data_IF_315443697265
#
_entry.id   IF_315443697265
#
_cell.length_a   1.000
_cell.length_b   1.000
_cell.length_c   1.000
_cell.angle_alpha   90.00
_cell.angle_beta   90.00
_cell.angle_gamma   90.00
#
_symmetry.space_group_name_H-M   'P 1'
#
loop_
_entity.id
_entity.type
_entity.pdbx_description
1 polymer ?
#
# COMPACT_ATOMS: atom_id res chain seq x y z
N UNK A 1 14.06 18.85 32.06
CA UNK A 1 14.16 19.47 30.42
C UNK A 1 14.16 18.26 29.50
N UNK A 2 12.66 18.26 29.12
CA UNK A 2 12.12 17.22 28.97
C UNK A 2 12.78 16.64 27.64
N UNK A 3 13.24 14.93 27.54
CA UNK A 3 13.69 14.01 26.96
C UNK A 3 12.21 14.43 26.03
N UNK A 4 12.60 15.04 24.37
CA UNK A 4 11.50 14.54 23.39
C UNK A 4 11.17 12.67 23.14
N UNK A 5 10.55 12.29 22.70
CA UNK A 5 9.96 11.17 22.50
C UNK A 5 10.53 10.66 20.90
N UNK A 6 12.25 9.84 20.97
CA UNK A 6 12.30 9.60 19.68
C UNK A 6 11.15 8.84 18.73
N UNK A 7 10.78 9.83 18.03
CA UNK A 7 9.39 8.99 16.95
C UNK A 7 10.04 8.11 16.12
N UNK A 8 9.41 6.88 16.06
CA UNK A 8 10.26 5.46 14.91
C UNK A 8 10.23 6.19 13.28
N UNK A 9 9.74 7.17 12.55
CA UNK A 9 9.85 7.94 11.39
C UNK A 9 11.95 8.59 11.62
N UNK A 10 11.77 9.28 12.97
CA UNK A 10 13.26 9.83 12.92
C UNK A 10 14.00 9.14 12.94
N UNK A 11 13.88 7.63 14.08
CA UNK A 11 15.43 6.63 13.89
C UNK A 11 15.42 6.13 12.41
N UNK A 12 13.97 5.75 11.31
CA UNK A 12 14.44 4.95 10.55
C UNK A 12 15.10 6.08 9.17
N UNK A 13 14.92 7.31 9.40
CA UNK A 13 15.18 8.47 8.50
C UNK A 13 17.30 8.52 8.99
N UNK A 14 17.33 8.13 9.91
CA UNK A 14 18.74 8.31 10.67
C UNK A 14 19.52 7.39 10.15
N UNK A 15 18.86 6.10 10.71
CA UNK A 15 19.40 4.57 9.79
C UNK A 15 19.56 4.63 8.28
N UNK A 16 18.45 5.54 7.72
CA UNK A 16 18.33 5.49 6.06
C UNK A 16 19.86 5.72 5.59
N UNK A 17 20.32 7.06 6.72
CA UNK A 17 21.28 8.12 6.32
C UNK A 17 22.57 7.71 6.16
N UNK A 18 22.63 7.03 7.65
CA UNK A 18 24.20 5.80 8.05
C UNK A 18 24.11 4.84 7.36
N UNK A 19 22.87 4.47 6.34
CA UNK A 19 23.41 3.80 5.32
C UNK A 19 23.71 3.72 4.59
N UNK A 20 23.27 5.00 3.65
CA UNK A 20 23.68 5.68 2.49
C UNK A 20 25.08 6.14 2.47
N UNK A 21 25.44 6.64 3.83
CA UNK A 21 26.94 6.95 4.35
C UNK A 21 27.68 6.12 3.84
N UNK A 22 27.65 4.54 5.17
CA UNK A 22 28.03 3.39 4.79
C UNK A 22 28.29 2.92 3.00
N UNK A 23 27.38 3.03 2.79
CA UNK A 23 27.29 2.83 1.19
C UNK A 23 28.16 3.57 0.59
N UNK A 24 28.32 4.94 0.62
CA UNK A 24 28.99 5.81 0.42
C UNK A 24 30.69 5.55 0.09
N UNK A 25 30.50 5.06 1.64
CA UNK A 25 32.29 4.82 2.37
C UNK A 25 32.41 3.52 1.53
N UNK A 26 31.94 2.85 0.86
CA UNK A 26 32.31 1.30 0.38
C UNK A 26 31.65 1.54 -1.13
N UNK A 27 32.60 2.29 -2.11
CA UNK A 27 32.22 2.22 -3.92
C UNK A 27 33.25 1.42 -3.73
N UNK A 28 34.34 0.59 -3.49
CA UNK A 28 35.17 -0.13 -4.13
C UNK A 28 34.87 -1.67 -4.24
N UNK A 29 34.08 -2.49 -3.17
CA UNK A 29 33.49 -3.18 -2.91
C UNK A 29 31.83 -3.81 -3.65
N UNK A 30 31.20 -2.32 -4.26
CA UNK A 30 30.19 -2.39 -5.19
C UNK A 30 30.89 -2.47 -6.36
N UNK A 31 31.43 -1.78 -7.09
CA UNK A 31 32.09 -1.21 -8.18
C UNK A 31 33.00 -2.99 -8.27
N UNK A 32 33.40 -3.45 -7.18
CA UNK A 32 34.23 -4.91 -7.70
C UNK A 32 32.57 -5.93 -7.96
N UNK A 33 32.05 -5.59 -7.31
CA UNK A 33 30.71 -6.42 -7.65
C UNK A 33 30.11 -6.41 -9.17
N UNK A 34 30.11 -4.94 -9.41
CA UNK A 34 29.31 -4.77 -10.58
C UNK A 34 30.14 -4.89 -11.60
N UNK A 35 31.86 -4.96 -11.40
CA UNK A 35 32.73 -5.39 -12.45
C UNK A 35 32.74 -7.12 -12.75
N UNK A 36 32.48 -7.48 -11.81
CA UNK A 36 31.87 -8.95 -11.95
C UNK A 36 30.18 -9.24 -12.83
N UNK A 37 29.92 -8.48 -12.23
CA UNK A 37 28.31 -8.58 -13.11
C UNK A 37 28.46 -8.55 -14.98
N UNK A 38 29.76 -6.95 -14.99
CA UNK A 38 29.46 -7.09 -16.50
C UNK A 38 30.72 -8.33 -16.82
N UNK A 39 31.64 -8.63 -16.05
CA UNK A 39 32.21 -9.80 -16.95
C UNK A 39 31.15 -11.34 -17.42
N UNK A 40 30.28 -11.23 -16.30
CA UNK A 40 29.16 -12.36 -16.84
C UNK A 40 28.23 -12.02 -17.92
N UNK A 41 27.82 -10.71 -18.01
CA UNK A 41 27.35 -9.81 -19.14
C UNK A 41 28.14 -10.17 -20.56
N UNK A 42 29.59 -10.23 -20.42
CA UNK A 42 30.34 -10.71 -21.63
C UNK A 42 30.37 -12.21 -21.73
N UNK A 43 30.08 -13.13 -20.69
CA UNK A 43 30.06 -14.93 -21.14
C UNK A 43 28.54 -15.45 -21.42
N UNK A 44 27.62 -15.03 -20.74
CA UNK A 44 26.72 -15.69 -20.72
C UNK A 44 25.35 -14.67 -21.88
N UNK A 45 25.75 -13.59 -21.87
CA UNK A 45 24.92 -12.90 -22.86
C UNK A 45 24.84 -13.62 -24.08
N UNK A 46 24.22 -13.97 -24.99
CA UNK A 46 23.71 -14.28 -26.43
C UNK A 46 24.27 -13.12 -27.57
N UNK A 47 24.31 -11.42 -27.08
CA UNK A 47 24.35 -10.25 -27.20
C UNK A 47 25.71 -10.18 -27.57
N UNK A 48 26.88 -10.80 -26.67
CA UNK A 48 28.63 -10.69 -26.53
C UNK A 48 28.98 -10.90 -28.02
N UNK A 49 28.46 -11.59 -29.00
CA UNK A 49 29.15 -12.35 -30.41
C UNK A 49 28.84 -11.07 -31.81
N UNK A 50 27.80 -9.86 -30.82
CA UNK A 50 27.69 -8.76 -32.08
C UNK A 50 28.46 -7.65 -31.71
N UNK A 51 29.03 -7.16 -32.54
CA UNK A 51 29.53 -5.89 -32.65
C UNK A 51 29.81 -4.70 -31.64
N UNK A 52 30.77 -4.46 -30.87
CA UNK A 52 30.63 -3.85 -29.58
C UNK A 52 29.52 -2.45 -30.16
N UNK A 53 29.67 -1.98 -31.01
CA UNK A 53 28.53 -0.50 -31.73
C UNK A 53 27.37 -1.50 -31.36
N UNK A 54 27.08 -2.51 -31.85
CA UNK A 54 25.56 -3.26 -32.16
C UNK A 54 25.04 -3.49 -30.25
N UNK A 55 26.06 -3.66 -29.56
CA UNK A 55 25.70 -3.36 -28.05
C UNK A 55 24.86 -2.14 -27.79
N UNK A 56 25.53 -1.45 -28.12
CA UNK A 56 25.15 0.28 -27.56
C UNK A 56 23.62 0.43 -27.70
N UNK A 57 23.45 -0.03 -29.13
CA UNK A 57 21.82 0.39 -29.76
C UNK A 57 21.15 -0.38 -29.39
N UNK A 58 20.98 -1.78 -29.11
CA UNK A 58 20.40 -2.33 -28.69
C UNK A 58 20.01 -2.23 -26.54
N UNK A 59 20.95 -2.04 -26.38
CA UNK A 59 21.18 -1.60 -24.75
C UNK A 59 20.25 -0.10 -25.10
N UNK A 60 20.64 1.19 -26.03
CA UNK A 60 19.41 1.90 -25.77
C UNK A 60 18.16 1.84 -26.32
N UNK A 61 17.83 0.89 -27.26
CA UNK A 61 16.45 0.18 -27.57
C UNK A 61 15.53 -0.07 -26.45
N UNK A 62 16.54 -1.00 -25.55
CA UNK A 62 15.95 -1.62 -24.42
C UNK A 62 15.56 -0.62 -22.88
N UNK A 63 16.62 0.10 -22.86
CA UNK A 63 16.47 1.33 -22.21
C UNK A 63 15.62 2.31 -22.38
N UNK A 64 15.21 2.74 -23.61
CA UNK A 64 14.07 3.71 -23.94
C UNK A 64 13.04 3.04 -23.92
N UNK A 65 12.50 1.52 -24.45
CA UNK A 65 11.86 0.66 -24.28
C UNK A 65 11.26 0.70 -22.62
N UNK A 66 12.16 0.17 -21.63
CA UNK A 66 12.11 0.44 -20.00
C UNK A 66 11.58 1.23 -19.62
N UNK A 67 12.20 2.75 -20.01
CA UNK A 67 11.99 4.24 -19.72
C UNK A 67 10.60 4.26 -20.00
N UNK A 68 9.72 3.59 -21.54
CA UNK A 68 8.82 4.07 -21.35
C UNK A 68 7.55 3.16 -20.44
N UNK A 69 7.98 1.66 -19.84
CA UNK A 69 7.01 1.52 -19.34
C UNK A 69 7.62 1.61 -17.63
N UNK A 70 8.56 1.84 -17.36
CA UNK A 70 8.64 2.77 -16.38
C UNK A 70 7.92 3.95 -16.35
N UNK A 71 7.16 4.92 -17.21
CA UNK A 71 6.46 6.19 -16.85
C UNK A 71 5.28 5.61 -17.08
N UNK A 72 5.17 5.21 -17.79
CA UNK A 72 3.57 4.17 -17.23
C UNK A 72 3.35 3.03 -16.21
N UNK A 73 4.01 2.41 -15.35
CA UNK A 73 3.92 2.17 -14.56
C UNK A 73 4.25 3.03 -13.20
N UNK A 74 4.93 4.39 -13.06
CA UNK A 74 4.65 5.09 -12.69
C UNK A 74 3.67 6.28 -12.35
N UNK A 75 3.05 6.03 -13.33
CA UNK A 75 1.61 6.71 -13.71
C UNK A 75 0.42 5.97 -13.60
N UNK A 76 0.39 4.55 -13.73
CA UNK A 76 -0.89 3.65 -13.97
C UNK A 76 -1.29 2.32 -12.70
N UNK A 77 -0.06 2.41 -12.57
CA UNK A 77 -0.08 1.49 -11.49
C UNK A 77 -0.75 2.17 -10.01
N UNK A 78 -0.09 3.41 -9.49
CA UNK A 78 -1.24 3.93 -8.09
C UNK A 78 -2.54 3.35 -7.73
N UNK A 79 -2.91 3.92 -9.51
CA UNK A 79 -4.35 4.14 -9.71
C UNK A 79 -5.00 2.12 -9.32
N UNK A 80 -4.54 1.49 -10.13
CA UNK A 80 -4.68 0.00 -10.33
C UNK A 80 -4.50 -0.77 -8.35
N UNK A 81 -2.86 -0.32 -8.21
CA UNK A 81 -2.94 -0.62 -6.40
C UNK A 81 -3.92 -0.20 -5.53
N UNK A 82 -4.63 0.87 -6.25
CA UNK A 82 -5.39 1.59 -5.21
C UNK A 82 -7.07 0.45 -5.10
N UNK A 83 -7.31 0.30 -6.17
CA UNK A 83 -8.84 -0.27 -6.14
C UNK A 83 -8.55 -1.74 -5.86
N UNK A 84 -7.53 -2.48 -6.42
CA UNK A 84 -7.07 -3.86 -5.78
C UNK A 84 -6.77 -4.06 -3.98
N UNK A 85 -6.63 -2.89 -3.55
CA UNK A 85 -6.16 -2.56 -2.22
C UNK A 85 -7.88 -2.29 -1.17
N UNK A 86 -8.47 -1.79 -1.92
CA UNK A 86 -9.99 -1.64 -1.09
C UNK A 86 -10.72 -2.57 -1.48
N UNK A 87 -10.64 -3.77 -2.47
CA UNK A 87 -11.20 -5.00 -2.53
C UNK A 87 -10.32 -5.91 -1.91
N UNK A 88 -9.19 -5.83 -1.65
CA UNK A 88 -8.35 -6.85 -0.47
C UNK A 88 -8.55 -6.37 0.85
N UNK A 89 -8.96 -5.12 1.16
CA UNK A 89 -8.61 -4.83 2.30
C UNK A 89 -10.70 -5.19 2.81
N UNK A 90 -11.58 -5.03 1.98
CA UNK A 90 -12.78 -5.39 2.55
C UNK A 90 -12.91 -7.25 2.47
N UNK A 91 -11.72 -8.02 1.78
CA UNK A 91 -12.12 -9.40 2.08
C UNK A 91 -11.44 -9.63 3.48
N UNK A 92 -10.01 -8.86 3.55
CA UNK A 92 -9.48 -8.95 5.28
C UNK A 92 -10.04 -8.97 6.08
N UNK A 93 -10.88 -7.65 6.02
CA UNK A 93 -11.53 -6.86 7.10
C UNK A 93 -13.22 -7.83 7.56
N UNK A 94 -13.43 -8.07 5.87
CA UNK A 94 -14.72 -8.74 5.91
C UNK A 94 -14.79 -10.24 7.02
N UNK A 95 -13.84 -10.89 6.78
CA UNK A 95 -14.01 -12.06 7.36
C UNK A 95 -13.76 -12.09 8.91
N UNK A 96 -13.12 -10.57 9.53
CA UNK A 96 -13.49 -10.30 10.57
C UNK A 96 -14.75 -10.06 11.06
N UNK A 97 -15.23 -8.93 10.10
CA UNK A 97 -17.11 -8.85 10.44
C UNK A 97 -17.99 -10.24 10.27
N UNK A 98 -17.81 -10.98 9.66
CA UNK A 98 -18.23 -12.64 9.13
C UNK A 98 -18.07 -13.93 10.24
N UNK A 99 -16.74 -13.75 10.88
CA UNK A 99 -16.60 -14.69 12.10
C UNK A 99 -16.69 -14.37 13.27
N UNK A 100 -16.70 -12.98 13.87
CA UNK A 100 -17.16 -12.51 15.42
C UNK A 100 -17.12 -10.94 15.37
N UNK A 101 -18.04 -11.11 16.44
CA UNK A 101 -18.52 -10.18 16.98
C UNK A 101 -19.69 -8.42 16.69
N UNK A 102 -20.31 -8.13 15.42
CA UNK A 102 -21.38 -7.49 14.85
C UNK A 102 -22.53 -8.07 15.09
N UNK A 103 -22.88 -9.28 14.69
CA UNK A 103 -24.15 -9.61 15.04
C UNK A 103 -25.18 -10.03 16.12
N UNK A 104 -24.41 -9.36 17.08
CA UNK A 104 -24.87 -8.91 18.81
C UNK A 104 -25.35 -7.76 19.22
N UNK A 105 -24.88 -6.64 18.26
CA UNK A 105 -24.34 -5.22 18.27
C UNK A 105 -25.87 -4.86 17.58
N UNK A 106 -25.64 -5.31 16.24
CA UNK A 106 -26.85 -4.77 14.96
C UNK A 106 -28.12 -5.17 16.00
N UNK A 107 -27.68 -6.52 16.48
CA UNK A 107 -29.50 -7.35 17.12
C UNK A 107 -29.87 -6.03 17.94
N UNK A 108 -29.16 -6.32 19.24
CA UNK A 108 -29.35 -5.12 20.30
C UNK A 108 -30.01 -3.86 19.88
N UNK A 109 -28.83 -3.24 18.66
CA UNK A 109 -29.69 -1.78 18.38
C UNK A 109 -31.21 -2.17 17.57
N UNK A 110 -31.62 -2.85 16.92
CA UNK A 110 -32.69 -3.35 16.28
C UNK A 110 -34.10 -3.38 17.82
N UNK A 111 -33.40 -4.69 18.78
CA UNK A 111 -34.15 -4.43 19.90
C UNK A 111 -34.72 -3.40 20.58
N UNK A 112 -33.84 -2.51 20.76
CA UNK A 112 -33.73 -1.59 21.70
C UNK A 112 -34.23 -0.29 21.33
N UNK A 113 -34.45 -0.15 19.40
CA UNK A 113 -35.32 0.99 18.91
C UNK A 113 -37.03 0.30 18.42
N UNK A 114 -37.19 -0.75 18.23
CA UNK A 114 -38.32 -1.58 18.56
C UNK A 114 -38.93 -1.58 20.10
N UNK A 115 -38.32 -1.28 21.09
CA UNK A 115 -38.93 -1.17 22.39
C UNK A 115 -39.22 0.65 22.84
N UNK A 116 -38.50 1.52 22.40
CA UNK A 116 -39.11 3.15 22.05
C UNK A 116 -40.33 3.12 21.61
N UNK A 117 -40.08 2.58 20.34
CA UNK A 117 -41.56 2.63 19.81
C UNK A 117 -42.71 2.12 20.37
N UNK A 118 -42.84 1.48 21.33
CA UNK A 118 -43.73 0.37 22.16
C UNK A 118 -44.52 1.14 22.73
N UNK A 119 -43.57 2.57 23.65
CA UNK A 119 -44.12 3.16 24.60
C UNK A 119 -44.73 4.62 24.44
N UNK A 120 -44.48 4.92 22.92
CA UNK A 120 -45.51 6.19 22.34
C UNK A 120 -47.08 5.52 21.92
N UNK A 121 -47.41 4.92 21.76
CA UNK A 121 -49.04 4.21 21.35
C UNK A 121 -49.96 3.48 22.88
N UNK A 122 -50.38 4.63 23.38
CA UNK A 122 -51.53 5.30 23.42
C UNK A 122 -51.65 6.15 24.20
N UNK A 123 -51.33 7.66 23.94
CA UNK A 123 -51.92 8.99 24.48
C UNK A 123 -52.66 10.40 23.43
N UNK A 124 -52.67 9.45 22.05
CA UNK A 124 -53.16 10.93 21.29
C UNK A 124 -54.39 10.39 21.26
N UNK A 125 -55.38 9.63 21.71
CA UNK A 125 -56.86 9.37 21.78
C UNK A 125 -57.76 9.58 22.84
N UNK A 126 -57.07 9.92 23.80
CA UNK A 126 -57.72 10.78 25.12
C UNK A 126 -58.37 12.18 25.09
N UNK A 127 -57.54 12.88 24.14
CA UNK A 127 -58.04 14.75 23.93
C UNK A 127 -58.86 14.87 23.27
N UNK A 128 -59.20 13.64 22.65
CA UNK A 128 -60.54 13.94 21.26
C UNK A 128 -62.07 13.89 21.75
N UNK A 129 -62.38 13.44 23.23
CA UNK A 129 -63.68 13.30 23.73
C UNK A 129 -63.84 14.11 25.01
N UNK A 130 -63.39 15.20 24.56
CA UNK A 130 -63.16 17.14 25.83
C UNK A 130 -63.48 17.99 25.52
N UNK A 131 -64.41 17.53 24.36
CA UNK A 131 -65.08 19.12 24.03
C UNK A 131 -65.52 19.34 22.70
N UNK A 132 -66.98 18.58 22.93
CA UNK A 132 -68.08 19.12 21.98
C UNK A 132 -69.19 18.43 22.41
#
# INVERSE_FOLDING_TARGET
MLSAPISLPTVLIGAGIIFLFALALYPSSLLRWFQRKRYQYEVTFSLYMLTPTEKFIFNSILFLFLSMVSIAVALYLPRHVKIIAHRAYYYVSGDLLKNGTTSGVLGSSSAAAGSVLADHAPTAVAEAVGSA
#
